data_IF_626557936569
#
_entry.id   IF_626557936569
#
_cell.length_a   1.000
_cell.length_b   1.000
_cell.length_c   1.000
_cell.angle_alpha   90.00
_cell.angle_beta   90.00
_cell.angle_gamma   90.00
#
_symmetry.space_group_name_H-M   'P 1'
#
loop_
_entity.id
_entity.type
_entity.pdbx_description
1 polymer ?
#
# COMPACT_ATOMS: atom_id res chain seq x y z
N UNK A 1 9.25 -2.31 15.85
CA UNK A 1 9.28 -0.71 15.33
C UNK A 1 8.50 -0.28 14.95
N UNK A 2 7.84 1.47 15.16
CA UNK A 2 6.95 1.89 14.83
C UNK A 2 7.41 3.16 14.44
N UNK A 3 6.93 3.92 13.77
CA UNK A 3 7.28 5.39 13.49
C UNK A 3 6.22 6.35 13.46
N UNK A 4 6.41 7.86 13.47
CA UNK A 4 5.31 8.63 13.66
C UNK A 4 4.82 8.42 14.73
N UNK A 5 3.64 10.01 15.23
CA UNK A 5 3.26 10.03 16.52
C UNK A 5 2.36 9.37 16.91
N UNK A 6 1.53 8.67 15.76
CA UNK A 6 0.50 7.84 15.85
C UNK A 6 0.55 6.41 15.82
N UNK A 7 2.03 5.76 16.24
CA UNK A 7 2.46 4.61 15.84
C UNK A 7 2.44 3.68 15.08
N UNK A 8 2.99 4.45 14.17
CA UNK A 8 2.52 3.45 12.85
C UNK A 8 3.67 2.14 12.71
N UNK A 9 3.06 0.89 12.42
CA UNK A 9 3.38 -0.30 12.10
C UNK A 9 3.18 -1.07 11.00
N UNK A 10 4.45 -0.79 10.02
CA UNK A 10 4.41 -1.12 8.42
C UNK A 10 4.24 -2.81 8.41
N UNK A 11 3.38 -3.71 8.10
CA UNK A 11 2.60 -4.67 7.97
C UNK A 11 2.49 -5.69 6.41
N UNK A 12 3.39 -6.64 6.12
CA UNK A 12 3.71 -6.92 5.07
C UNK A 12 2.91 -8.70 5.40
N UNK A 13 2.84 -9.04 4.52
CA UNK A 13 1.95 -10.55 3.99
C UNK A 13 2.73 -10.95 3.07
N UNK A 14 2.75 -12.06 2.95
CA UNK A 14 3.58 -13.35 1.93
C UNK A 14 2.11 -13.06 0.34
N UNK A 15 3.55 -12.43 -0.94
CA UNK A 15 2.47 -13.01 -2.03
C UNK A 15 1.34 -14.10 -2.51
N UNK A 16 1.96 -15.26 -1.65
CA UNK A 16 1.17 -16.29 -2.43
C UNK A 16 -0.43 -16.67 -1.35
N UNK A 17 -0.16 -16.07 -0.37
CA UNK A 17 -1.51 -16.76 0.65
C UNK A 17 -1.58 -15.72 1.97
N UNK A 18 -2.50 -15.49 2.23
CA UNK A 18 -2.56 -14.71 3.54
C UNK A 18 -2.18 -15.86 4.81
N UNK A 19 -1.66 -14.99 5.79
CA UNK A 19 -1.64 -15.83 6.88
C UNK A 19 -2.86 -15.59 8.36
N UNK A 20 -2.44 -16.88 8.38
CA UNK A 20 -4.50 -16.81 9.02
C UNK A 20 -5.00 -16.34 10.15
N UNK A 21 -3.65 -16.33 10.43
CA UNK A 21 -3.82 -15.17 11.84
C UNK A 21 -3.59 -13.70 11.63
N UNK A 22 -3.36 -13.23 10.24
CA UNK A 22 -3.47 -11.56 10.07
C UNK A 22 -4.19 -10.90 10.59
N UNK A 23 -5.61 -11.41 10.39
CA UNK A 23 -6.71 -10.15 11.04
C UNK A 23 -6.82 -10.02 12.39
N UNK A 24 -6.69 -11.16 13.52
CA UNK A 24 -6.46 -11.22 14.74
C UNK A 24 -5.09 -10.22 14.95
N UNK A 25 -3.32 -10.11 14.49
CA UNK A 25 -2.38 -9.75 14.62
C UNK A 25 -3.10 -7.85 14.38
N UNK A 26 -4.01 -7.70 13.32
CA UNK A 26 -3.83 -6.79 12.97
C UNK A 26 -5.35 -5.55 13.88
N UNK A 27 -6.06 -7.03 14.59
CA UNK A 27 -6.42 -6.10 16.19
C UNK A 27 -6.15 -5.86 16.97
N UNK A 28 -4.58 -7.12 17.29
CA UNK A 28 -4.25 -6.67 18.26
C UNK A 28 -3.31 -5.28 18.59
N UNK A 29 -2.94 -5.35 17.26
CA UNK A 29 -2.10 -3.73 17.20
C UNK A 29 -2.83 -2.58 17.23
N UNK A 30 -4.05 -2.79 16.56
CA UNK A 30 -4.91 -1.45 17.08
C UNK A 30 -5.51 -1.65 18.50
N UNK A 31 -5.77 -2.44 19.13
CA UNK A 31 -6.20 -2.61 20.81
C UNK A 31 -5.03 -1.99 21.55
N UNK A 32 -4.07 -2.67 20.93
CA UNK A 32 -2.66 -1.76 21.59
C UNK A 32 -2.33 -0.38 21.53
N UNK A 33 -2.74 0.25 20.51
CA UNK A 33 -2.53 1.58 20.67
C UNK A 33 -1.95 1.70 19.09
N UNK A 34 -1.63 1.05 18.25
CA UNK A 34 -0.54 1.19 17.25
C UNK A 34 -1.92 1.52 15.85
N UNK A 35 -1.01 2.07 15.11
CA UNK A 35 -1.84 2.12 13.30
C UNK A 35 -1.20 1.14 12.40
N UNK A 36 -2.02 0.14 12.47
CA UNK A 36 -1.17 -0.73 11.47
C UNK A 36 -0.94 -0.06 9.73
N UNK A 37 -0.38 -0.25 9.43
CA UNK A 37 0.12 0.25 7.46
C UNK A 37 -0.15 -1.64 7.06
N UNK A 38 -0.70 -1.83 6.10
CA UNK A 38 -0.78 -2.58 5.39
C UNK A 38 0.41 -2.47 4.27
N UNK A 39 1.57 -2.58 3.95
CA UNK A 39 2.17 -3.10 2.78
C UNK A 39 1.65 -3.46 1.70
N UNK A 40 1.81 -2.72 0.61
CA UNK A 40 1.39 -3.01 -0.73
C UNK A 40 0.70 -3.93 -1.24
N UNK A 41 -0.64 -3.64 -0.50
CA UNK A 41 -1.69 -4.66 -0.81
C UNK A 41 -2.54 -5.00 -2.42
N UNK A 42 -1.87 -4.40 -3.35
CA UNK A 42 -2.01 -4.20 -4.75
C UNK A 42 -0.87 -5.63 -5.33
N UNK A 43 0.00 -6.02 -3.95
CA UNK A 43 0.43 -7.14 -4.68
C UNK A 43 0.34 -8.59 -4.07
N UNK A 44 -1.45 -8.57 -3.35
CA UNK A 44 -1.72 -9.60 -2.82
C UNK A 44 -2.75 -10.69 -3.85
N UNK A 45 -2.35 -10.94 -5.11
CA UNK A 45 -3.21 -11.60 -5.81
C UNK A 45 -4.87 -12.27 -5.55
N UNK A 46 -4.36 -12.79 -4.99
CA UNK A 46 -5.31 -13.82 -3.71
C UNK A 46 -6.39 -13.08 -2.82
N UNK A 47 -6.03 -11.67 -3.50
CA UNK A 47 -7.92 -10.66 -2.83
C UNK A 47 -8.16 -10.05 -4.25
N UNK A 48 -9.24 -10.26 -4.54
CA UNK A 48 -9.59 -9.24 -5.62
C UNK A 48 -9.97 -7.95 -4.97
N UNK A 49 -9.78 -7.02 -5.50
CA UNK A 49 -10.25 -5.58 -4.82
C UNK A 49 -11.23 -5.10 -4.81
N UNK A 50 -12.17 -6.07 -5.37
CA UNK A 50 -13.66 -5.58 -4.49
C UNK A 50 -14.30 -6.13 -3.63
N UNK A 51 -13.30 -7.53 -3.43
CA UNK A 51 -13.33 -8.30 -1.83
C UNK A 51 -13.53 -7.51 -0.46
N UNK A 52 -14.28 -7.89 0.08
CA UNK A 52 -14.89 -7.45 1.45
C UNK A 52 -13.36 -6.55 2.64
N UNK A 53 -12.61 -7.79 2.36
CA UNK A 53 -11.37 -7.75 3.26
C UNK A 53 -10.59 -6.16 3.14
N UNK A 54 -10.73 -5.41 1.76
CA UNK A 54 -9.79 -4.29 2.49
C UNK A 54 -10.96 -3.10 2.96
N UNK A 55 -12.44 -3.40 2.58
CA UNK A 55 -13.41 -2.53 2.85
C UNK A 55 -13.34 -2.53 4.52
N UNK A 56 -13.15 -3.80 4.79
CA UNK A 56 -13.04 -4.36 6.54
C UNK A 56 -11.63 -3.78 7.32
N UNK A 57 -10.95 -4.03 6.39
CA UNK A 57 -9.40 -3.32 7.12
C UNK A 57 -9.62 -1.88 7.14
N UNK A 58 -10.13 -1.56 5.99
CA UNK A 58 -9.91 0.18 6.27
C UNK A 58 -10.56 1.12 7.07
N UNK A 59 -12.02 -0.28 7.10
CA UNK A 59 -13.15 0.51 7.99
C UNK A 59 -12.53 0.38 9.40
N UNK A 60 -11.84 -0.42 9.38
CA UNK A 60 -11.31 -0.75 11.37
C UNK A 60 -10.32 0.17 11.54
N UNK A 61 -9.57 1.22 10.28
CA UNK A 61 -8.46 1.98 10.82
C UNK A 61 -7.12 1.52 9.98
N UNK A 62 -6.95 0.89 9.54
CA UNK A 62 -5.81 0.07 8.89
C UNK A 62 -5.53 0.86 7.59
N UNK A 63 -4.26 1.89 7.69
CA UNK A 63 -3.95 2.59 6.40
C UNK A 63 -3.10 1.51 5.32
N UNK A 64 -3.45 1.60 4.35
CA UNK A 64 -2.93 1.12 3.29
C UNK A 64 -1.45 1.93 2.58
N UNK A 65 -0.80 1.46 2.34
CA UNK A 65 0.29 1.93 1.48
C UNK A 65 0.74 1.09 0.01
N UNK A 66 0.53 1.46 -0.89
CA UNK A 66 1.32 1.56 -2.36
C UNK A 66 2.40 1.44 -2.88
N UNK A 67 2.51 0.59 -3.60
CA UNK A 67 4.27 1.19 -3.81
C UNK A 67 4.31 1.52 -5.06
N UNK A 68 5.48 2.52 -5.30
CA UNK A 68 5.60 3.39 -6.34
C UNK A 68 6.00 2.43 -7.30
N UNK A 69 7.15 1.20 -7.18
CA UNK A 69 7.04 0.43 -8.64
C UNK A 69 5.90 -0.01 -9.18
N UNK A 70 4.71 -0.35 -8.64
CA UNK A 70 3.53 -1.02 -8.99
C UNK A 70 2.60 0.06 -9.84
N UNK A 71 2.50 1.54 -9.36
CA UNK A 71 2.11 2.36 -10.21
C UNK A 71 3.21 3.01 -11.37
N UNK A 72 4.55 2.57 -11.22
CA UNK A 72 5.03 3.12 -12.71
C UNK A 72 5.31 1.57 -13.62
N UNK A 73 4.52 1.03 -12.96
CA UNK A 73 4.31 -0.52 -14.01
C UNK A 73 5.54 -1.45 -13.86
N UNK A 74 6.19 -1.93 -12.96
CA UNK A 74 7.71 -2.29 -12.88
C UNK A 74 7.17 -3.86 -12.39
N UNK A 75 5.98 -4.36 -11.91
CA UNK A 75 5.41 -5.60 -11.86
C UNK A 75 4.39 -5.90 -12.38
N UNK A 76 4.63 -5.25 -14.10
CA UNK A 76 3.34 -5.68 -15.24
C UNK A 76 1.89 -5.11 -14.40
N UNK A 77 1.43 -5.19 -15.87
CA UNK A 77 -0.30 -4.50 -15.80
C UNK A 77 -1.63 -4.53 -14.72
N UNK A 78 -1.64 -6.10 -14.65
CA UNK A 78 -2.55 -6.03 -14.01
C UNK A 78 -1.83 -5.77 -12.15
N UNK A 79 -1.04 -6.01 -11.68
CA UNK A 79 -0.29 -5.12 -10.34
C UNK A 79 -0.68 -4.01 -10.26
N UNK A 80 -0.60 -3.13 -11.85
CA UNK A 80 -0.23 -1.38 -11.83
C UNK A 80 -2.02 -1.16 -11.83
N UNK A 81 -2.58 -1.73 -12.70
CA UNK A 81 -4.54 -1.59 -12.61
C UNK A 81 -4.70 -2.03 -10.74
N UNK A 82 -4.44 -2.85 -10.22
CA UNK A 82 -5.23 -3.18 -8.61
C UNK A 82 -4.22 -1.92 -7.95
N UNK A 83 -3.58 -1.41 -8.21
CA UNK A 83 -2.65 -0.15 -7.82
C UNK A 83 -3.90 1.21 -7.76
N UNK A 84 -4.34 1.82 -9.13
CA UNK A 84 -4.86 2.38 -9.50
C UNK A 84 -6.37 2.52 -8.98
N UNK A 85 -6.89 0.77 -9.17
CA UNK A 85 -8.13 0.48 -8.35
C UNK A 85 -8.47 0.82 -6.89
N UNK A 86 -7.42 0.12 -5.85
CA UNK A 86 -7.61 0.41 -4.95
C UNK A 86 -6.91 2.28 -4.50
N UNK A 87 -6.22 2.93 -4.92
CA UNK A 87 -6.70 4.40 -5.18
C UNK A 87 -7.73 4.73 -5.81
N UNK A 88 -8.51 4.64 -6.40
CA UNK A 88 -9.86 5.08 -6.94
C UNK A 88 -10.76 4.94 -5.74
N UNK A 89 -11.02 3.98 -5.26
CA UNK A 89 -12.01 3.34 -4.55
C UNK A 89 -11.19 4.37 -3.03
N UNK A 90 -10.21 4.96 -3.08
CA UNK A 90 -10.25 5.61 -1.47
C UNK A 90 -9.52 4.97 -0.71
N UNK A 91 -9.35 3.39 -0.79
CA UNK A 91 -8.57 2.85 -0.12
C UNK A 91 -6.90 3.34 0.33
N UNK A 92 -6.33 3.71 -0.45
CA UNK A 92 -5.02 3.92 -0.16
C UNK A 92 -4.72 5.25 0.44
N UNK A 93 -3.63 5.26 1.48
CA UNK A 93 -3.34 6.69 2.03
C UNK A 93 -1.90 7.03 1.94
N UNK A 94 -1.26 5.91 1.74
CA UNK A 94 0.48 5.75 2.03
C UNK A 94 0.96 5.49 0.31
N UNK A 95 2.08 6.33 -0.29
CA UNK A 95 3.01 5.89 -0.91
C UNK A 95 4.40 5.29 -0.96
N UNK A 96 4.94 4.02 -1.13
CA UNK A 96 5.95 3.82 -0.57
C UNK A 96 7.17 3.40 -1.85
N UNK A 97 8.34 3.82 -1.77
CA UNK A 97 9.38 3.17 -2.81
C UNK A 97 9.51 2.08 -2.64
N UNK A 98 9.61 1.29 -2.00
CA UNK A 98 10.18 0.02 -1.56
C UNK A 98 11.64 -0.44 -2.22
N UNK A 99 12.62 0.28 -2.89
CA UNK A 99 13.28 0.36 -3.23
C UNK A 99 14.56 -0.45 -2.63
N UNK A 100 14.88 -1.66 -2.99
CA UNK A 100 15.91 -2.73 -2.65
C UNK A 100 17.00 -2.59 -3.53
N UNK A 101 16.95 -1.80 -5.03
CA UNK A 101 18.23 -1.74 -5.89
C UNK A 101 18.48 -1.13 -6.57
N UNK A 102 18.72 -0.70 -7.21
CA UNK A 102 19.30 0.01 -8.70
C UNK A 102 18.10 0.31 -9.75
N UNK A 103 17.39 -1.10 -10.28
CA UNK A 103 16.82 -1.62 -10.68
C UNK A 103 15.13 -1.22 -10.52
N UNK A 104 14.98 -0.77 -9.24
CA UNK A 104 13.77 -0.43 -8.62
C UNK A 104 13.76 1.11 -8.53
N UNK A 105 15.00 1.75 -8.54
CA UNK A 105 15.19 2.81 -8.46
C UNK A 105 15.13 3.41 -10.04
N UNK A 106 15.85 2.39 -11.28
CA UNK A 106 15.66 3.34 -12.84
C UNK A 106 14.37 2.89 -12.96
N UNK A 107 13.11 2.13 -12.47
CA UNK A 107 11.48 1.51 -12.93
C UNK A 107 10.72 3.18 -12.47
N UNK A 108 11.53 3.77 -11.27
CA UNK A 108 10.39 4.40 -10.59
C UNK A 108 10.72 6.09 -11.78
N UNK A 109 12.13 6.13 -11.88
CA UNK A 109 12.93 7.31 -12.88
C UNK A 109 12.08 7.34 -14.32
N UNK A 110 11.89 6.43 -14.87
CA UNK A 110 11.37 5.90 -15.69
C UNK A 110 9.76 6.09 -15.98
N UNK A 111 9.46 5.27 -15.03
CA UNK A 111 7.36 5.31 -14.91
C UNK A 111 7.04 7.17 -14.81
N UNK A 112 7.89 7.74 -14.14
CA UNK A 112 7.44 9.18 -13.69
C UNK A 112 7.62 9.86 -15.40
N UNK A 113 8.51 9.27 -16.03
CA UNK A 113 7.71 9.85 -17.33
C UNK A 113 6.32 10.03 -18.08
N UNK A 114 5.71 9.08 -17.36
CA UNK A 114 4.00 9.01 -17.52
C UNK A 114 3.44 10.28 -16.79
N UNK A 115 2.52 10.63 -17.26
CA UNK A 115 1.63 11.48 -16.79
C UNK A 115 0.73 11.42 -16.06
N UNK A 116 0.17 10.14 -16.02
CA UNK A 116 -0.60 9.64 -15.37
C UNK A 116 -0.38 9.10 -13.70
N UNK A 117 1.36 9.06 -13.76
CA UNK A 117 1.93 8.36 -13.12
C UNK A 117 2.39 9.60 -11.58
N UNK A 118 2.89 11.05 -12.71
CA UNK A 118 3.25 11.82 -12.17
C UNK A 118 1.89 12.65 -11.71
N UNK A 119 0.54 12.69 -12.18
CA UNK A 119 -0.26 13.35 -11.75
C UNK A 119 -0.76 12.59 -10.31
N UNK A 120 -0.82 11.28 -10.23
CA UNK A 120 -1.49 10.76 -9.17
C UNK A 120 -0.62 10.75 -8.06
N UNK A 121 0.76 10.64 -8.38
CA UNK A 121 1.69 11.31 -7.13
C UNK A 121 2.02 12.22 -6.65
N UNK A 122 1.42 13.36 -7.48
CA UNK A 122 1.32 14.76 -6.81
C UNK A 122 -0.13 14.95 -6.63
N UNK A 123 -1.14 14.22 -6.48
CA UNK A 123 -2.38 14.51 -5.67
C UNK A 123 -2.39 13.94 -4.34
N UNK A 124 -3.35 15.15 -4.09
CA UNK A 124 -3.61 14.96 -2.43
C UNK A 124 -4.09 13.73 -1.66
N UNK A 125 -4.20 11.95 -2.84
CA UNK A 125 -4.55 10.74 -2.20
C UNK A 125 -3.21 10.45 -1.59
N UNK A 126 -1.71 10.88 -1.38
CA UNK A 126 -0.86 10.05 -0.71
C UNK A 126 -0.64 11.12 0.57
N UNK A 127 -1.29 10.52 1.73
CA UNK A 127 -0.53 11.77 3.10
C UNK A 127 0.68 11.55 3.67
N UNK A 128 1.74 10.92 2.94
CA UNK A 128 3.15 10.93 3.54
C UNK A 128 3.86 11.72 4.36
N UNK A 129 3.29 13.26 3.47
CA UNK A 129 3.81 14.41 4.12
C UNK A 129 2.89 14.68 5.99
N UNK A 130 1.65 13.69 6.36
CA UNK A 130 1.26 13.96 7.49
C UNK A 130 1.39 13.22 8.28
N UNK A 131 2.21 12.04 8.60
CA UNK A 131 2.72 10.56 8.96
C UNK A 131 4.25 11.12 9.33
N UNK A 132 4.99 11.43 8.77
CA UNK A 132 6.69 11.81 9.37
C UNK A 132 6.89 12.57 10.68
#
# INVERSE_FOLDING_TARGET
MFFGEKKYVLVELSYFHPHPTFKNLLQDLLMKGFTPVLAHPERYGYWPVDEPVFEDLHAAGVLFQVNIPSICGYYGSDIRNRAFDLIEKGFVSLAGSDVHNERYASAVIDGLRNKKVREILKSNVFRNADIA
#
